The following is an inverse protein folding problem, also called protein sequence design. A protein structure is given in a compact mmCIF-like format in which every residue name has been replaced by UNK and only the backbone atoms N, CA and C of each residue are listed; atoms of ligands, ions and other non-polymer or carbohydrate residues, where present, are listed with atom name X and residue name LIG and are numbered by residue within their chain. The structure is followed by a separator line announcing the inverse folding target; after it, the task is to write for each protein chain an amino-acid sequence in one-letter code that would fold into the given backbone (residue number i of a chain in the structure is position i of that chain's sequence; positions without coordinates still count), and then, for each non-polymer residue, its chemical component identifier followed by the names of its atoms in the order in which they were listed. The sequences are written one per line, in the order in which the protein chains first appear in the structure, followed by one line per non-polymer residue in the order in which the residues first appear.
data_IF_634140119551
#
_entry.id   IF_634140119551
#
_cell.length_a   1.000
_cell.length_b   1.000
_cell.length_c   1.000
_cell.angle_alpha   90.00
_cell.angle_beta   90.00
_cell.angle_gamma   90.00
#
_symmetry.space_group_name_H-M   'P 1'
#
loop_
_entity.id
_entity.type
_entity.pdbx_description
1 polymer ?
#
# COMPACT_ATOMS: atom_id res chain seq x y z
N UNK A 1 2.32 6.95 -12.03
CA UNK A 1 0.98 7.06 -12.91
C UNK A 1 -0.03 5.82 -12.23
N UNK A 2 -1.06 6.43 -11.77
CA UNK A 2 -2.01 5.92 -11.63
C UNK A 2 -3.87 5.67 -12.47
N UNK A 3 -4.21 4.56 -12.65
CA UNK A 3 -5.72 4.64 -13.42
C UNK A 3 -6.74 3.92 -12.43
N UNK A 4 -7.12 4.72 -11.75
CA UNK A 4 -8.78 4.90 -10.93
C UNK A 4 -9.58 4.12 -11.92
N UNK A 5 -10.02 2.97 -11.67
CA UNK A 5 -11.45 1.99 -12.14
C UNK A 5 -12.40 2.06 -11.25
N UNK A 6 -13.33 1.68 -11.61
CA UNK A 6 -14.91 1.40 -11.13
C UNK A 6 -15.23 -0.09 -11.51
N UNK A 7 -14.72 -0.99 -11.02
CA UNK A 7 -15.37 -2.55 -11.95
C UNK A 7 -15.32 -3.31 -10.47
N UNK A 8 -16.40 -4.21 -10.93
CA UNK A 8 -16.99 -5.28 -9.39
C UNK A 8 -15.89 -6.07 -9.06
N UNK A 9 -15.08 -6.25 -9.57
CA UNK A 9 -13.79 -7.22 -8.93
C UNK A 9 -12.37 -6.90 -9.33
N UNK A 10 -11.23 -7.24 -8.64
CA UNK A 10 -10.04 -7.15 -8.44
C UNK A 10 -9.18 -7.01 -9.77
N UNK A 11 -9.78 -8.48 -10.35
CA UNK A 11 -9.00 -8.84 -11.45
C UNK A 11 -9.46 -7.85 -12.65
N UNK A 12 -10.52 -7.68 -13.16
CA UNK A 12 -10.89 -7.01 -13.95
C UNK A 12 -10.31 -5.53 -13.96
N UNK A 13 -10.28 -4.73 -12.63
CA UNK A 13 -9.69 -3.56 -12.10
C UNK A 13 -8.56 -3.78 -12.39
N UNK A 14 -7.78 -4.51 -11.79
CA UNK A 14 -6.36 -4.61 -12.18
C UNK A 14 -6.31 -4.82 -13.87
N UNK A 15 -6.94 -5.76 -14.46
CA UNK A 15 -6.43 -6.23 -16.11
C UNK A 15 -7.31 -4.54 -16.97
N UNK A 16 -8.09 -3.67 -16.51
CA UNK A 16 -8.97 -2.95 -17.12
C UNK A 16 -7.73 -1.53 -17.09
N UNK A 17 -7.41 -0.83 -15.72
CA UNK A 17 -6.58 -0.48 -14.98
C UNK A 17 -5.15 -0.46 -15.79
N UNK A 18 -4.60 -1.84 -15.77
CA UNK A 18 -3.44 -1.81 -16.59
C UNK A 18 -3.48 -1.74 -17.63
N UNK A 19 -4.34 -2.15 -18.74
CA UNK A 19 -4.62 -2.02 -19.78
C UNK A 19 -4.31 -0.69 -20.47
N UNK A 20 -4.75 0.86 -20.27
CA UNK A 20 -4.89 1.84 -19.75
C UNK A 20 -3.21 1.93 -19.63
N UNK A 21 -2.33 2.16 -18.39
CA UNK A 21 -1.30 1.75 -18.38
C UNK A 21 -0.38 1.88 -19.21
N UNK A 22 -0.56 0.40 -19.61
CA UNK A 22 -0.03 -0.18 -20.70
C UNK A 22 0.29 0.74 -22.28
N UNK A 23 -1.32 1.12 -22.52
CA UNK A 23 -0.88 2.15 -24.01
C UNK A 23 -0.33 3.47 -23.48
N UNK A 24 -0.32 4.40 -22.09
CA UNK A 24 0.36 5.15 -21.65
C UNK A 24 1.96 4.97 -22.04
N UNK A 25 2.51 3.44 -21.46
CA UNK A 25 3.72 3.18 -21.36
C UNK A 25 4.04 2.98 -22.84
N UNK A 26 3.66 2.73 -24.05
CA UNK A 26 3.49 2.15 -25.26
C UNK A 26 3.42 3.46 -26.00
N UNK A 27 3.76 4.73 -25.79
CA UNK A 27 3.40 6.15 -26.42
C UNK A 27 1.89 6.61 -26.63
N UNK A 28 0.58 6.33 -26.11
CA UNK A 28 -0.39 7.19 -25.92
C UNK A 28 -0.09 8.23 -24.79
N UNK A 29 0.49 8.59 -25.66
CA UNK A 29 1.05 10.11 -24.49
C UNK A 29 1.32 11.55 -25.32
N UNK A 30 1.58 12.71 -24.52
CA UNK A 30 1.69 13.94 -25.44
C UNK A 30 3.08 14.05 -26.82
N UNK A 31 3.79 13.28 -26.22
CA UNK A 31 5.32 12.87 -27.16
C UNK A 31 5.41 11.58 -27.81
N UNK A 32 4.94 10.96 -27.79
CA UNK A 32 4.72 9.04 -28.70
C UNK A 32 5.91 8.48 -27.58
N UNK A 33 6.38 8.99 -26.49
CA UNK A 33 7.36 8.50 -25.74
C UNK A 33 6.89 7.16 -25.29
N UNK A 34 8.14 6.07 -25.72
CA UNK A 34 7.76 4.75 -24.88
C UNK A 34 8.54 4.71 -23.53
N UNK A 35 7.90 4.44 -22.58
CA UNK A 35 8.36 4.03 -21.08
C UNK A 35 8.91 2.24 -21.33
N UNK A 36 9.97 2.54 -20.33
CA UNK A 36 10.73 0.99 -19.74
C UNK A 36 9.46 0.81 -18.72
N UNK A 37 8.68 -0.63 -19.16
CA UNK A 37 8.39 -1.33 -18.24
C UNK A 37 9.13 -1.57 -16.64
N UNK A 38 7.75 -1.53 -15.74
CA UNK A 38 8.46 -1.26 -14.12
C UNK A 38 7.82 -2.70 -13.82
N UNK A 39 8.14 -3.11 -12.67
CA UNK A 39 7.55 -4.17 -11.52
C UNK A 39 8.21 -3.76 -10.07
N UNK A 40 6.90 -3.53 -9.02
CA UNK A 40 5.73 -4.55 -9.24
C UNK A 40 4.64 -3.25 -9.71
N UNK A 41 3.71 -3.61 -10.58
CA UNK A 41 2.59 -3.17 -10.25
C UNK A 41 1.37 -3.17 -9.52
N UNK A 42 0.77 -2.32 -8.53
CA UNK A 42 0.36 -2.34 -7.62
C UNK A 42 -0.99 -2.23 -7.78
N UNK A 43 -2.07 -2.56 -7.37
CA UNK A 43 -3.51 -2.78 -7.14
C UNK A 43 -4.02 -1.89 -5.94
N UNK A 44 -4.32 -0.86 -5.66
CA UNK A 44 -5.24 -0.74 -4.45
C UNK A 44 -6.59 -0.65 -4.20
N UNK A 45 -7.06 -1.11 -3.33
CA UNK A 45 -8.82 -1.04 -3.14
C UNK A 45 -8.76 -0.62 -2.34
N UNK A 46 -9.83 0.83 -2.54
CA UNK A 46 -10.58 1.96 -1.29
C UNK A 46 -11.98 1.34 -1.35
N UNK A 47 -12.26 1.23 0.05
CA UNK A 47 -13.73 1.36 0.09
C UNK A 47 -14.56 2.45 -0.05
N UNK A 48 -15.88 2.78 -0.82
CA UNK A 48 -16.61 3.53 -1.00
C UNK A 48 -17.40 4.11 0.28
N UNK A 49 -17.71 5.32 0.10
CA UNK A 49 -18.53 5.79 1.15
C UNK A 49 -20.20 4.98 0.57
N UNK A 50 -20.65 4.87 -0.22
CA UNK A 50 -21.45 4.19 -0.33
C UNK A 50 -21.86 2.47 -0.47
N UNK A 51 -20.60 2.11 -0.04
CA UNK A 51 -20.93 0.48 0.06
C UNK A 51 -20.71 0.10 -0.81
N UNK A 52 -19.66 0.59 -1.97
CA UNK A 52 -18.87 -0.02 -3.16
C UNK A 52 -17.27 -0.08 -2.74
N UNK A 53 -16.56 -0.93 -3.90
CA UNK A 53 -15.00 -1.03 -3.75
C UNK A 53 -15.03 -0.04 -4.74
N UNK A 54 -13.57 0.78 -4.68
CA UNK A 54 -12.95 1.16 -5.80
C UNK A 54 -11.48 0.84 -5.81
N UNK A 55 -11.10 1.18 -7.35
CA UNK A 55 -9.78 0.52 -7.27
C UNK A 55 -8.52 1.37 -7.94
N UNK A 56 -7.61 1.66 -7.76
CA UNK A 56 -6.32 2.24 -8.35
C UNK A 56 -5.14 1.32 -8.69
N UNK A 57 -5.01 1.23 -9.63
CA UNK A 57 -3.84 0.21 -10.55
C UNK A 57 -2.53 1.36 -10.60
N UNK A 58 -1.87 1.03 -9.95
CA UNK A 58 -0.39 2.05 -10.27
C UNK A 58 0.84 1.33 -10.49
N UNK A 59 1.52 2.58 -11.49
CA UNK A 59 2.57 1.75 -12.26
C UNK A 59 3.62 2.58 -11.72
N UNK A 60 4.77 2.20 -11.22
CA UNK A 60 6.27 2.73 -11.06
C UNK A 60 6.87 3.54 -12.50
N UNK A 61 6.93 5.00 -12.54
CA UNK A 61 7.38 5.41 -13.74
C UNK A 61 8.86 5.20 -13.28
N UNK A 62 9.07 4.92 -14.72
CA UNK A 62 10.94 4.87 -14.71
C UNK A 62 11.73 5.97 -14.52
N UNK A 63 12.86 6.16 -13.67
CA UNK A 63 13.60 7.07 -12.86
C UNK A 63 13.92 8.11 -13.77
N UNK A 64 14.33 7.91 -15.19
CA UNK A 64 14.15 8.71 -16.49
C UNK A 64 13.47 9.49 -16.85
N UNK A 65 12.28 9.52 -16.27
CA UNK A 65 10.90 10.56 -16.62
C UNK A 65 10.62 11.11 -14.83
N UNK A 66 11.53 10.61 -13.89
CA UNK A 66 11.14 10.76 -12.31
C UNK A 66 11.20 13.13 -12.62
N UNK A 67 10.07 13.82 -12.59
CA UNK A 67 9.78 15.01 -12.43
C UNK A 67 9.34 15.36 -13.33
N UNK A 68 9.37 14.86 -14.74
CA UNK A 68 8.54 16.02 -15.77
C UNK A 68 8.15 14.12 -16.65
N UNK A 69 6.82 13.40 -16.50
CA UNK A 69 6.59 12.77 -17.14
C UNK A 69 6.06 13.08 -17.97
N UNK A 70 5.90 12.27 -19.45
CA UNK A 70 5.47 12.14 -20.24
C UNK A 70 3.70 12.61 -20.44
N UNK A 71 3.29 13.60 -20.69
CA UNK A 71 1.08 13.86 -20.28
C UNK A 71 0.56 12.84 -21.06
N UNK A 72 0.11 11.71 -20.25
CA UNK A 72 -0.95 10.74 -21.13
C UNK A 72 -1.96 11.50 -22.15
N UNK A 73 -2.84 11.23 -22.94
CA UNK A 73 -4.31 11.53 -23.39
C UNK A 73 -4.79 11.46 -22.68
N UNK A 74 -6.08 12.49 -22.60
CA UNK A 74 -6.83 12.34 -21.73
C UNK A 74 -8.32 11.11 -21.93
N UNK A 75 -8.46 10.67 -22.27
CA UNK A 75 -9.13 9.45 -23.34
C UNK A 75 -9.20 8.05 -22.08
N UNK A 76 -7.35 8.29 -21.68
CA UNK A 76 -6.65 7.07 -21.00
C UNK A 76 -7.42 7.53 -19.61
N UNK A 77 -7.69 8.15 -19.21
CA UNK A 77 -8.38 8.82 -18.09
C UNK A 77 -6.70 8.72 -16.65
N UNK A 78 -5.84 8.85 -17.00
CA UNK A 78 -4.52 8.62 -15.86
C UNK A 78 -4.44 9.64 -15.26
N UNK A 79 -3.60 9.56 -14.08
CA UNK A 79 -3.57 10.73 -13.12
C UNK A 79 -2.18 10.37 -12.67
N UNK A 80 -1.53 11.69 -12.19
CA UNK A 80 -0.24 11.78 -11.93
C UNK A 80 -0.35 11.32 -10.47
N UNK A 81 0.09 10.18 -9.92
CA UNK A 81 0.53 9.89 -8.17
C UNK A 81 1.20 10.27 -7.72
N UNK A 82 1.95 10.96 -6.59
CA UNK A 82 3.08 11.00 -5.90
C UNK A 82 2.77 9.88 -4.87
N UNK A 83 3.27 8.84 -4.58
CA UNK A 83 3.65 8.10 -3.07
C UNK A 83 4.11 8.37 -2.04
N UNK A 84 3.93 8.86 -0.80
CA UNK A 84 4.97 9.52 0.40
C UNK A 84 5.38 7.92 0.70
N UNK A 85 6.30 8.27 1.36
CA UNK A 85 6.88 7.31 2.21
C UNK A 85 6.19 6.78 3.22
N UNK A 86 6.31 5.74 3.10
CA UNK A 86 5.33 4.61 4.28
C UNK A 86 5.42 3.39 4.51
N UNK A 87 5.53 3.01 5.68
CA UNK A 87 5.38 1.53 6.09
C UNK A 87 3.99 0.70 5.91
N UNK A 88 4.74 -0.94 4.94
CA UNK A 88 3.95 -1.54 4.53
C UNK A 88 4.29 -3.04 4.67
N UNK A 89 3.33 -3.69 5.11
CA UNK A 89 3.91 -4.98 5.24
C UNK A 89 3.56 -5.58 3.95
N UNK A 90 4.39 -7.08 4.10
CA UNK A 90 4.45 -7.57 2.73
C UNK A 90 4.29 -8.83 2.84
N UNK A 91 3.17 -9.13 2.18
CA UNK A 91 3.60 -10.54 2.35
C UNK A 91 3.22 -11.45 0.79
N UNK A 92 4.48 -12.38 0.33
CA UNK A 92 4.37 -13.10 -0.47
C UNK A 92 3.78 -14.52 -0.40
N UNK A 93 2.99 -14.43 -1.51
CA UNK A 93 2.32 -16.39 -1.86
C UNK A 93 2.94 -16.85 -3.15
N UNK A 94 2.83 -17.73 -3.19
CA UNK A 94 2.92 -18.33 -4.94
C UNK A 94 1.68 -18.27 -5.42
N UNK A 95 2.09 -19.35 -7.08
CA UNK A 95 1.02 -19.51 -7.84
C UNK A 95 0.31 -18.10 -8.19
N UNK A 96 -0.61 -18.12 -8.91
CA UNK A 96 -1.39 -16.85 -10.34
C UNK A 96 -2.39 -16.81 -9.11
N UNK A 97 -2.46 -14.73 -9.09
CA UNK A 97 -3.31 -14.38 -8.67
C UNK A 97 -4.91 -14.72 -8.78
N UNK A 98 -5.43 -14.61 -7.67
CA UNK A 98 -6.85 -15.21 -7.63
C UNK A 98 -7.81 -14.23 -6.73
N UNK A 99 -8.59 -13.13 -6.77
CA UNK A 99 -9.85 -13.01 -5.74
C UNK A 99 -9.61 -13.62 -4.61
N UNK A 100 -9.92 -14.96 -4.94
CA UNK A 100 -9.82 -15.79 -3.22
C UNK A 100 -8.59 -15.30 -2.18
N UNK A 101 -7.64 -15.21 -3.16
CA UNK A 101 -6.05 -14.74 -2.15
C UNK A 101 -6.13 -13.64 -0.77
N UNK A 102 -7.53 -12.75 -1.49
CA UNK A 102 -7.67 -11.37 -0.56
C UNK A 102 -8.11 -11.62 0.52
N UNK A 103 -8.89 -12.89 0.84
CA UNK A 103 -9.12 -13.19 2.62
C UNK A 103 -7.69 -13.39 3.17
N UNK A 104 -6.56 -13.47 2.40
CA UNK A 104 -5.10 -13.35 3.13
C UNK A 104 -5.05 -11.99 3.63
N UNK A 105 -5.36 -11.00 2.99
CA UNK A 105 -5.19 -9.42 2.93
C UNK A 105 -5.92 -9.00 5.19
N UNK A 106 -6.89 -9.61 5.32
CA UNK A 106 -7.26 -9.52 6.96
C UNK A 106 -6.73 -10.76 7.78
N UNK A 107 -6.21 -11.66 7.37
CA UNK A 107 -4.86 -12.48 8.08
C UNK A 107 -3.65 -11.31 8.25
N UNK A 108 -3.67 -10.57 7.73
CA UNK A 108 -2.02 -9.38 7.71
C UNK A 108 -2.63 -8.52 8.56
N UNK A 109 -3.92 -7.89 8.70
CA UNK A 109 -4.65 -6.78 9.25
C UNK A 109 -4.59 -7.52 10.50
N UNK A 110 -4.68 -8.57 10.80
CA UNK A 110 -4.96 -9.31 12.14
C UNK A 110 -3.63 -9.45 12.80
N UNK A 111 -2.58 -9.75 11.95
CA UNK A 111 -1.60 -10.52 12.52
C UNK A 111 -0.73 -9.09 13.10
N UNK A 112 -1.05 -7.97 12.08
CA UNK A 112 -0.22 -6.81 12.92
C UNK A 112 -1.45 -6.30 14.25
N UNK A 113 -2.10 -6.21 13.86
CA UNK A 113 -3.12 -5.79 14.79
C UNK A 113 -2.61 -6.20 16.41
N UNK A 114 -2.75 -7.83 15.99
CA UNK A 114 -2.03 -8.87 17.46
C UNK A 114 -0.86 -8.56 18.08
N UNK A 115 0.29 -8.21 16.97
CA UNK A 115 1.51 -7.90 17.30
C UNK A 115 1.49 -6.44 18.01
N UNK A 116 0.74 -5.83 17.77
CA UNK A 116 0.14 -4.25 18.24
C UNK A 116 0.03 -4.04 19.32
N UNK A 117 -0.85 -5.17 20.29
CA UNK A 117 -1.71 -5.43 21.20
C UNK A 117 -0.03 -6.20 21.70
N UNK A 118 0.65 -7.34 21.57
CA UNK A 118 1.63 -7.60 22.46
C UNK A 118 2.72 -6.97 22.46
N UNK A 119 2.87 -6.01 21.55
CA UNK A 119 3.86 -4.64 21.70
C UNK A 119 3.32 -3.51 23.28
N UNK A 120 2.56 -3.00 23.12
CA UNK A 120 1.55 -2.63 24.13
C UNK A 120 1.47 -3.18 25.32
N UNK A 121 1.40 -4.22 25.60
CA UNK A 121 1.33 -5.03 26.71
C UNK A 121 2.57 -5.09 27.45
N UNK A 122 3.59 -5.67 26.72
CA UNK A 122 4.83 -5.64 27.02
C UNK A 122 5.21 -4.40 27.54
N UNK A 123 4.93 -3.47 26.45
CA UNK A 123 5.47 -1.82 27.07
C UNK A 123 4.99 -1.65 28.82
N UNK A 124 3.84 -1.75 28.54
CA UNK A 124 3.06 -1.74 29.91
C UNK A 124 3.53 -2.63 31.13
N UNK A 125 3.90 -3.61 30.95
CA UNK A 125 4.62 -4.10 31.87
C UNK A 125 5.80 -4.22 32.32
N UNK A 126 6.64 -3.67 31.54
CA UNK A 126 8.18 -2.99 31.93
C UNK A 126 8.01 -1.28 32.44
N UNK A 127 6.76 -0.43 32.08
CA UNK A 127 6.82 0.18 32.81
C UNK A 127 6.31 0.27 34.54
N UNK A 128 5.00 -0.73 34.76
CA UNK A 128 5.22 -1.28 35.49
C UNK A 128 6.08 -1.69 36.69
N UNK A 129 6.58 -2.92 36.25
CA UNK A 129 7.87 -3.36 36.65
C UNK A 129 9.20 -1.99 37.05
N UNK A 130 9.24 -1.28 36.05
CA UNK A 130 10.42 0.18 36.62
C UNK A 130 9.66 0.67 38.16
N UNK A 131 8.24 0.96 37.97
CA UNK A 131 7.78 1.65 39.17
C UNK A 131 7.76 0.81 40.16
N UNK A 132 7.67 -0.39 40.49
CA UNK A 132 7.52 -1.34 41.20
C UNK A 132 9.01 -1.42 41.85
N UNK A 133 10.25 -1.46 41.19
CA UNK A 133 11.35 -1.53 41.65
C UNK A 133 11.82 -0.38 42.07
N UNK A 134 11.92 0.80 41.66
CA UNK A 134 11.79 2.04 41.97
C UNK A 134 10.90 2.54 43.55
N UNK A 135 9.82 2.17 43.73
CA UNK A 135 9.11 1.89 45.02
C UNK A 135 9.80 0.74 46.00
N UNK A 136 10.64 0.30 45.66
CA UNK A 136 11.30 -0.57 46.65
C UNK A 136 12.79 -0.92 47.30
N UNK A 137 13.03 0.94 46.96
CA UNK A 137 14.02 1.57 47.92
C UNK A 137 13.32 1.97 49.05
N UNK A 138 13.52 1.55 50.06
CA UNK A 138 13.66 2.64 51.41
C UNK A 138 14.28 2.78 51.70
N UNK A 139 14.26 4.99 52.05
CA UNK A 139 15.00 5.29 52.42
C UNK A 139 15.19 4.71 53.85
N UNK A 140 16.68 4.48 53.35
CA UNK A 140 17.17 4.02 54.76
C UNK A 140 17.80 5.56 55.10
N UNK A 141 17.20 6.23 55.78
CA UNK A 141 17.19 7.13 57.31
C UNK A 141 18.70 6.54 57.55
N UNK A 142 19.93 7.09 57.88
CA UNK A 142 20.72 6.79 58.24
C UNK A 142 20.93 8.71 59.39
N UNK A 143 20.51 7.91 60.56
CA UNK A 143 20.96 8.98 61.68
C UNK A 143 22.17 8.63 62.37
#
# INVERSE_FOLDING_TARGET
MSAPVKEISFEKATRSGFHRLYQYIHGANTNSTRLSMTAPVLTSVIPDVHGGLQYIVRYYVSPKFQGVPPHPFTELNLQFAKLGKRCIAVRKFSGAYKSRQWMSVDLIRKCIHDIAIVLLYVARVRVLVLRLLNMSLPQARYA
#
